data_IF_523156483055
#
_entry.id   IF_523156483055
#
_cell.length_a   1.000
_cell.length_b   1.000
_cell.length_c   1.000
_cell.angle_alpha   90.00
_cell.angle_beta   90.00
_cell.angle_gamma   90.00
#
_symmetry.space_group_name_H-M   'P 1'
#
loop_
_entity.id
_entity.type
_entity.pdbx_description
1 polymer ?
#
# COMPACT_ATOMS: atom_id res chain seq x y z
N UNK A 1 -12.80 -33.51 13.78
CA UNK A 1 -13.24 -32.78 14.47
C UNK A 1 -12.18 -32.38 15.23
N UNK A 2 -11.45 -33.12 16.11
CA UNK A 2 -10.28 -32.75 16.92
C UNK A 2 -9.19 -33.11 17.21
N UNK A 3 -7.93 -32.53 17.58
CA UNK A 3 -6.51 -32.36 17.14
C UNK A 3 -5.56 -32.36 18.52
N UNK A 4 -4.38 -33.44 18.91
CA UNK A 4 -3.96 -33.41 20.39
C UNK A 4 -2.59 -32.09 19.83
N UNK A 5 -1.76 -31.43 20.95
CA UNK A 5 -1.41 -30.65 20.96
C UNK A 5 0.53 -31.39 20.10
N UNK A 6 1.25 -31.03 20.00
CA UNK A 6 2.67 -31.26 19.54
C UNK A 6 2.91 -31.95 20.60
N UNK A 7 3.75 -33.51 20.36
CA UNK A 7 4.13 -34.37 21.51
C UNK A 7 3.62 -35.00 22.10
N UNK A 8 1.95 -35.77 22.23
CA UNK A 8 1.09 -35.52 22.49
C UNK A 8 0.32 -36.63 21.48
N UNK A 9 -0.09 -37.98 22.18
CA UNK A 9 -0.54 -38.93 21.57
C UNK A 9 -1.94 -39.06 21.22
N UNK A 10 -2.80 -39.64 20.21
CA UNK A 10 -4.13 -39.85 20.60
C UNK A 10 -5.09 -40.66 21.67
N UNK A 11 -5.58 -40.46 22.25
CA UNK A 11 -6.36 -41.44 22.97
C UNK A 11 -7.75 -41.71 22.50
N UNK A 12 -8.25 -42.25 21.18
CA UNK A 12 -9.75 -42.26 20.68
C UNK A 12 -10.71 -42.78 21.70
N UNK A 13 -10.60 -43.97 22.61
CA UNK A 13 -11.32 -44.48 23.59
C UNK A 13 -11.57 -43.43 24.77
N UNK A 14 -10.73 -43.05 25.30
CA UNK A 14 -10.82 -41.64 26.00
C UNK A 14 -10.94 -40.76 26.02
N UNK A 15 -11.16 -40.18 24.77
CA UNK A 15 -11.58 -38.63 24.22
C UNK A 15 -10.55 -37.63 24.52
N UNK A 16 -9.09 -37.87 24.53
CA UNK A 16 -8.19 -37.27 25.13
C UNK A 16 -6.25 -37.38 24.59
N UNK A 17 -5.93 -36.66 25.02
CA UNK A 17 -4.80 -36.47 24.41
C UNK A 17 -3.80 -36.86 25.59
N UNK A 18 -2.59 -37.71 25.22
CA UNK A 18 -1.44 -38.39 26.15
C UNK A 18 0.05 -37.78 25.52
N UNK A 19 0.48 -37.97 26.62
CA UNK A 19 2.04 -37.42 27.22
C UNK A 19 2.69 -37.89 28.06
N UNK A 20 3.05 -38.82 28.65
CA UNK A 20 3.39 -38.92 29.74
C UNK A 20 2.76 -40.13 30.78
N UNK A 21 2.68 -39.08 31.57
CA UNK A 21 1.39 -39.09 32.77
C UNK A 21 0.00 -38.07 32.70
N UNK A 22 0.74 -37.50 31.77
CA UNK A 22 -0.30 -35.88 31.63
C UNK A 22 -1.36 -36.58 30.50
N UNK A 23 -2.46 -36.65 31.06
CA UNK A 23 -3.64 -36.51 30.07
C UNK A 23 -4.83 -34.77 29.59
N UNK A 24 -4.63 -34.49 28.75
CA UNK A 24 -5.75 -33.67 28.45
C UNK A 24 -6.62 -33.72 27.36
N UNK A 25 -7.67 -32.95 27.42
CA UNK A 25 -8.94 -32.94 26.66
C UNK A 25 -8.37 -32.62 25.43
N UNK A 26 -9.02 -33.13 24.23
CA UNK A 26 -9.09 -32.67 22.76
C UNK A 26 -9.35 -31.09 22.75
N UNK A 27 -8.97 -30.66 21.20
CA UNK A 27 -8.86 -29.52 20.73
C UNK A 27 -9.64 -29.65 19.57
N UNK A 28 -10.66 -28.73 19.25
CA UNK A 28 -11.32 -28.92 18.08
C UNK A 28 -10.43 -27.97 16.72
N UNK A 29 -10.45 -29.02 15.78
CA UNK A 29 -9.36 -28.72 14.53
C UNK A 29 -10.35 -27.31 13.65
N UNK A 30 -9.70 -26.39 14.14
CA UNK A 30 -9.70 -25.20 12.93
C UNK A 30 -9.37 -25.67 11.50
N UNK A 31 -10.08 -25.13 10.36
CA UNK A 31 -9.44 -25.29 9.12
C UNK A 31 -8.64 -24.62 8.79
N UNK A 32 -7.56 -25.15 8.04
CA UNK A 32 -6.46 -24.76 7.99
C UNK A 32 -6.94 -23.08 7.25
N UNK A 33 -6.00 -22.39 7.14
CA UNK A 33 -6.42 -21.52 6.39
C UNK A 33 -5.54 -21.30 4.91
N UNK A 34 -6.20 -21.41 4.42
CA UNK A 34 -5.91 -21.51 2.81
C UNK A 34 -4.65 -20.56 2.61
N UNK A 35 -3.66 -20.22 2.40
CA UNK A 35 -2.54 -19.53 1.77
C UNK A 35 -3.16 -18.98 0.97
N UNK A 36 -3.88 -17.66 1.12
CA UNK A 36 -4.93 -17.17 0.73
C UNK A 36 -4.23 -17.22 -1.45
N UNK A 37 -4.67 -17.64 -1.98
CA UNK A 37 -4.83 -17.52 -3.33
C UNK A 37 -4.80 -15.83 -3.45
N UNK A 38 -3.40 -15.74 -3.83
CA UNK A 38 -3.03 -14.27 -4.15
C UNK A 38 -3.93 -14.52 -5.18
N UNK A 39 -5.01 -13.64 -5.97
CA UNK A 39 -5.88 -13.32 -7.14
C UNK A 39 -4.58 -12.81 -7.72
N UNK A 40 -4.21 -13.53 -9.03
CA UNK A 40 -3.43 -12.51 -9.90
C UNK A 40 -4.14 -11.32 -10.62
N UNK A 41 -3.44 -10.21 -10.39
CA UNK A 41 -3.53 -9.06 -11.39
C UNK A 41 -4.28 -9.70 -12.52
N UNK A 42 -5.40 -9.24 -13.13
CA UNK A 42 -5.83 -9.38 -14.43
C UNK A 42 -5.03 -8.38 -15.57
N UNK A 43 -4.01 -8.95 -16.55
CA UNK A 43 -3.22 -8.72 -17.14
C UNK A 43 -3.87 -7.76 -18.38
N UNK A 44 -3.92 -6.28 -18.34
CA UNK A 44 -4.72 -5.44 -19.79
C UNK A 44 -3.70 -5.44 -20.51
N UNK A 45 -2.65 -5.14 -20.78
CA UNK A 45 -1.80 -5.20 -21.90
C UNK A 45 -0.36 -5.82 -21.34
N UNK A 46 0.86 -5.47 -22.09
CA UNK A 46 2.39 -5.63 -21.58
C UNK A 46 2.37 -4.99 -20.28
N UNK A 47 2.15 -3.65 -19.98
CA UNK A 47 2.56 -2.08 -18.91
C UNK A 47 0.92 -2.26 -18.41
N UNK A 48 0.04 -2.89 -18.05
CA UNK A 48 -0.77 -2.33 -17.39
C UNK A 48 -2.03 -3.61 -16.57
N UNK A 49 -2.86 -3.64 -15.77
CA UNK A 49 -3.20 -4.60 -14.85
C UNK A 49 -4.06 -3.80 -14.27
N UNK A 50 -5.22 -4.95 -14.00
CA UNK A 50 -6.72 -5.03 -12.62
C UNK A 50 -6.16 -6.02 -12.24
N UNK A 51 -7.15 -5.58 -10.59
CA UNK A 51 -6.67 -6.53 -9.54
C UNK A 51 -7.98 -7.72 -9.91
N UNK A 52 -7.34 -8.41 -9.03
CA UNK A 52 -8.24 -9.62 -8.94
C UNK A 52 -9.73 -9.26 -8.78
N UNK A 53 -10.89 -10.05 -10.04
CA UNK A 53 -12.54 -9.73 -9.88
C UNK A 53 -12.46 -8.66 -10.88
N UNK A 54 -11.62 -7.90 -11.30
CA UNK A 54 -11.85 -6.64 -12.34
C UNK A 54 -11.76 -7.12 -13.97
N UNK A 55 -12.55 -6.38 -14.57
CA UNK A 55 -12.20 -6.36 -16.00
C UNK A 55 -11.69 -5.25 -16.22
N UNK A 56 -10.36 -5.16 -17.59
CA UNK A 56 -10.16 -4.26 -18.41
C UNK A 56 -10.80 -3.73 -19.17
N UNK A 57 -11.27 -1.97 -19.32
CA UNK A 57 -11.84 -1.27 -20.13
C UNK A 57 -10.67 -0.09 -20.50
N UNK A 58 -11.12 0.28 -22.05
CA UNK A 58 -10.52 1.57 -22.34
C UNK A 58 -10.93 2.89 -21.82
N UNK A 59 -10.57 3.52 -21.07
CA UNK A 59 -10.83 4.98 -20.89
C UNK A 59 -10.57 6.49 -22.28
N UNK A 60 -10.85 6.94 -22.56
CA UNK A 60 -11.27 8.04 -23.61
C UNK A 60 -9.70 8.39 -23.60
N UNK A 61 -8.95 8.44 -23.00
CA UNK A 61 -7.32 8.90 -23.20
C UNK A 61 -6.58 7.79 -24.13
N UNK A 62 -7.10 6.71 -24.15
CA UNK A 62 -6.66 5.51 -24.93
C UNK A 62 -5.88 4.80 -23.87
N UNK A 63 -5.83 4.96 -22.28
CA UNK A 63 -5.20 4.19 -21.55
C UNK A 63 -6.31 3.25 -21.02
N UNK A 64 -5.36 1.75 -20.05
CA UNK A 64 -6.28 0.88 -19.51
C UNK A 64 -6.64 1.48 -18.17
N UNK A 65 -8.48 1.02 -18.46
CA UNK A 65 -9.19 1.32 -16.94
C UNK A 65 -9.51 -0.45 -16.44
N UNK A 66 -10.10 -0.39 -15.02
CA UNK A 66 -10.39 -1.59 -14.30
C UNK A 66 -12.24 -1.02 -14.34
N UNK A 67 -12.62 -2.15 -14.57
CA UNK A 67 -13.81 -2.19 -14.05
C UNK A 67 -14.26 -2.97 -12.69
N UNK A 68 -14.60 -2.63 -11.66
CA UNK A 68 -14.61 -3.92 -10.57
C UNK A 68 -15.74 -4.79 -10.54
N UNK A 69 -16.35 -4.89 -11.45
CA UNK A 69 -16.93 -5.93 -11.96
C UNK A 69 -15.98 -7.15 -13.12
N UNK A 70 -16.53 -8.54 -12.27
CA UNK A 70 -16.15 -9.58 -13.34
C UNK A 70 -16.82 -9.77 -14.48
N UNK A 71 -15.85 -9.68 -15.57
CA UNK A 71 -16.74 -10.15 -17.16
C UNK A 71 -17.77 -8.90 -17.43
N UNK A 72 -17.36 -7.62 -17.02
CA UNK A 72 -17.89 -6.61 -17.50
C UNK A 72 -18.36 -6.36 -18.69
N UNK A 73 -19.11 -5.58 -18.76
CA UNK A 73 -19.32 -4.76 -20.37
C UNK A 73 -18.99 -3.27 -20.21
N UNK A 74 -17.84 -3.13 -20.86
CA UNK A 74 -16.85 -1.67 -20.97
C UNK A 74 -18.13 -0.74 -22.00
N UNK A 75 -18.61 -0.04 -21.63
CA UNK A 75 -19.26 0.59 -22.16
C UNK A 75 -18.75 1.99 -22.86
N UNK A 76 -19.48 2.95 -24.13
CA UNK A 76 -18.70 3.22 -25.35
C UNK A 76 -18.60 4.54 -24.48
N UNK A 77 -19.05 5.41 -23.77
CA UNK A 77 -18.42 6.50 -23.06
C UNK A 77 -17.11 6.08 -22.61
N UNK A 78 -16.41 5.58 -22.18
CA UNK A 78 -15.28 5.15 -21.95
C UNK A 78 -14.83 5.54 -20.29
N UNK A 79 -16.23 5.46 -19.46
CA UNK A 79 -16.01 6.16 -18.26
C UNK A 79 -16.63 5.21 -17.66
N UNK A 80 -17.75 4.25 -18.23
CA UNK A 80 -18.68 3.29 -17.25
C UNK A 80 -18.40 2.02 -18.06
N UNK A 81 -19.17 1.34 -16.68
CA UNK A 81 -18.99 -0.39 -17.27
C UNK A 81 -20.40 -1.25 -16.84
N UNK A 82 -20.77 -1.87 -17.33
CA UNK A 82 -22.21 -2.78 -16.74
C UNK A 82 -21.40 -3.95 -16.53
N UNK A 83 -22.82 -4.46 -15.86
CA UNK A 83 -22.32 -6.23 -15.34
C UNK A 83 -22.34 -7.07 -16.37
N UNK A 84 -22.18 -8.38 -16.23
CA UNK A 84 -22.34 -9.25 -17.23
C UNK A 84 -24.00 -9.52 -17.58
N UNK A 85 -24.17 -8.83 -18.90
CA UNK A 85 -25.36 -9.57 -19.61
C UNK A 85 -26.65 -8.30 -19.41
N UNK A 86 -25.69 -7.48 -18.82
CA UNK A 86 -26.43 -5.76 -19.21
C UNK A 86 -25.41 -4.97 -20.19
N UNK A 87 -26.82 -4.32 -21.10
CA UNK A 87 -26.28 -3.25 -22.17
C UNK A 87 -26.19 -1.87 -21.44
N UNK A 88 -24.95 -1.16 -22.08
CA UNK A 88 -25.17 0.51 -21.73
C UNK A 88 -26.08 0.90 -22.14
N UNK A 89 -26.85 1.58 -21.20
CA UNK A 89 -27.59 2.83 -21.68
C UNK A 89 -27.27 4.04 -21.48
N UNK A 90 -26.70 5.44 -22.04
CA UNK A 90 -25.90 6.11 -21.80
C UNK A 90 -27.16 7.55 -21.78
N UNK A 91 -28.24 7.84 -22.41
CA UNK A 91 -29.13 8.82 -22.21
C UNK A 91 -29.81 8.34 -20.68
N UNK A 92 -30.03 6.80 -20.17
CA UNK A 92 -30.24 6.79 -18.79
C UNK A 92 -29.77 6.47 -17.91
N UNK A 93 -28.01 7.23 -18.32
CA UNK A 93 -26.97 6.67 -17.44
C UNK A 93 -27.70 5.11 -16.84
N UNK A 94 -27.42 4.25 -17.08
CA UNK A 94 -27.75 3.17 -16.31
C UNK A 94 -27.24 1.74 -17.43
N UNK A 95 -27.64 0.85 -16.22
CA UNK A 95 -27.43 -1.00 -17.40
C UNK A 95 -28.45 -1.68 -17.58
N UNK A 96 -29.49 -1.91 -18.87
CA UNK A 96 -30.22 -2.81 -18.89
C UNK A 96 -30.49 -4.50 -19.42
N UNK A 97 -31.37 -5.10 -18.77
CA UNK A 97 -31.31 -6.28 -18.89
C UNK A 97 -32.77 -6.53 -18.92
N UNK A 98 -33.29 -6.64 -19.81
CA UNK A 98 -35.02 -6.47 -20.58
C UNK A 98 -35.45 -5.61 -19.65
N UNK A 99 -36.47 -5.46 -18.99
CA UNK A 99 -37.18 -4.61 -18.42
C UNK A 99 -36.20 -4.10 -17.15
N UNK A 100 -35.31 -4.27 -16.59
CA UNK A 100 -34.57 -4.46 -15.25
C UNK A 100 -33.18 -3.47 -15.70
N UNK A 101 -33.13 -2.13 -14.96
CA UNK A 101 -32.22 -1.05 -15.10
C UNK A 101 -31.21 -0.48 -13.47
N UNK A 102 -30.20 -0.89 -13.63
CA UNK A 102 -29.48 -1.20 -12.63
C UNK A 102 -28.28 0.26 -12.71
N UNK A 103 -27.81 0.61 -11.83
CA UNK A 103 -26.94 1.75 -11.71
C UNK A 103 -25.61 1.09 -12.71
N UNK A 104 -24.99 2.09 -13.46
CA UNK A 104 -23.44 1.27 -14.15
C UNK A 104 -22.36 1.80 -13.25
N UNK A 105 -21.16 1.33 -13.68
CA UNK A 105 -20.17 1.43 -12.03
C UNK A 105 -19.50 2.47 -13.05
N UNK A 106 -18.19 2.98 -12.13
CA UNK A 106 -17.35 3.71 -13.16
C UNK A 106 -16.15 3.15 -12.82
N UNK A 107 -14.97 3.44 -14.34
CA UNK A 107 -13.93 2.99 -14.27
C UNK A 107 -12.84 3.67 -13.68
N UNK A 108 -11.86 2.78 -12.76
CA UNK A 108 -10.73 2.86 -12.12
C UNK A 108 -9.09 3.14 -13.78
N UNK A 109 -8.25 3.65 -13.02
CA UNK A 109 -7.31 3.69 -13.66
C UNK A 109 -6.44 2.37 -14.16
N UNK A 110 -6.06 1.52 -14.89
CA UNK A 110 -5.30 0.44 -14.51
C UNK A 110 -3.85 0.37 -13.79
N UNK A 111 -3.37 -0.24 -12.90
CA UNK A 111 -1.95 -0.18 -12.47
C UNK A 111 -0.39 -0.94 -13.86
N UNK A 112 0.43 0.39 -13.59
CA UNK A 112 1.17 -0.17 -14.46
C UNK A 112 2.23 -0.76 -13.74
N UNK A 113 2.61 -1.88 -14.57
CA UNK A 113 3.96 -3.05 -14.80
C UNK A 113 4.92 -2.42 -14.14
N UNK A 114 5.00 -1.80 -14.39
CA UNK A 114 6.27 -1.24 -13.88
C UNK A 114 6.35 -0.77 -12.33
N UNK A 115 5.58 -0.95 -11.61
CA UNK A 115 5.49 -0.73 -10.42
C UNK A 115 4.84 -1.98 -9.74
N UNK A 116 5.43 -2.78 -9.56
CA UNK A 116 5.93 -4.00 -8.34
C UNK A 116 7.34 -3.81 -7.99
N UNK A 117 7.11 -3.75 -7.14
CA UNK A 117 8.74 -3.60 -6.32
C UNK A 117 8.64 -2.49 -5.17
N UNK A 118 7.91 -1.73 -4.50
CA UNK A 118 8.46 -0.85 -3.40
C UNK A 118 6.92 0.27 -3.46
N UNK A 119 6.64 0.20 -2.59
CA UNK A 119 5.66 1.34 -2.33
C UNK A 119 4.43 2.18 -3.37
N UNK A 120 3.32 1.36 -3.25
CA UNK A 120 2.19 1.31 -3.94
C UNK A 120 1.68 2.96 -3.25
N UNK A 121 2.65 4.15 -3.20
CA UNK A 121 2.14 5.26 -3.25
C UNK A 121 3.14 6.32 -2.48
N UNK A 122 4.57 6.45 -3.36
CA UNK A 122 5.20 7.54 -3.17
C UNK A 122 5.49 7.89 -4.36
N UNK A 123 5.32 9.40 -4.49
CA UNK A 123 6.21 9.96 -5.52
C UNK A 123 7.53 10.51 -5.66
N UNK A 124 8.78 9.79 -6.51
CA UNK A 124 10.01 9.69 -6.80
C UNK A 124 10.50 11.52 -6.84
N UNK A 125 11.22 11.89 -5.85
CA UNK A 125 12.41 12.61 -6.09
C UNK A 125 13.20 13.04 -6.75
N UNK A 126 14.06 12.46 -6.70
CA UNK A 126 15.36 11.98 -7.31
C UNK A 126 15.85 9.93 -7.67
N UNK A 127 16.99 9.65 -8.03
CA UNK A 127 17.20 8.10 -7.68
C UNK A 127 17.21 7.54 -6.14
N UNK A 128 17.39 8.55 -5.57
CA UNK A 128 17.62 8.13 -3.76
C UNK A 128 16.50 8.00 -3.24
N UNK A 129 15.59 9.30 -3.61
CA UNK A 129 14.39 10.36 -2.84
C UNK A 129 12.90 9.78 -3.15
N UNK A 130 12.08 9.60 -2.24
CA UNK A 130 10.60 9.56 -2.78
C UNK A 130 10.05 10.49 -1.56
N UNK A 131 8.71 10.64 -1.96
CA UNK A 131 7.74 11.23 -1.00
C UNK A 131 6.59 10.30 -1.14
N UNK A 132 5.83 10.11 -0.13
CA UNK A 132 4.08 9.55 -0.09
C UNK A 132 3.36 10.61 -1.50
N UNK A 133 2.59 9.62 -1.98
CA UNK A 133 1.34 9.37 -2.90
C UNK A 133 0.47 10.98 -2.06
N UNK A 134 0.48 11.59 -2.67
CA UNK A 134 -0.48 13.09 -2.70
C UNK A 134 0.40 13.87 -2.04
N UNK A 135 1.80 14.14 -1.88
CA UNK A 135 2.94 15.12 -1.85
C UNK A 135 3.89 16.01 -3.14
N UNK A 136 4.53 16.73 -2.81
CA UNK A 136 5.15 16.66 -3.79
C UNK A 136 6.88 17.57 -3.03
N UNK A 137 7.70 16.99 -4.08
CA UNK A 137 9.08 17.34 -3.82
C UNK A 137 9.82 18.00 -3.99
N UNK A 138 10.04 19.33 -2.98
CA UNK A 138 10.61 19.93 -2.87
C UNK A 138 11.93 20.35 -2.34
N UNK A 139 12.65 20.55 -3.37
CA UNK A 139 14.16 21.07 -2.73
C UNK A 139 14.49 21.63 -0.80
N UNK A 140 15.33 21.35 -0.03
CA UNK A 140 15.65 21.81 0.98
C UNK A 140 16.89 22.85 0.66
N UNK A 141 17.48 23.54 1.81
CA UNK A 141 18.35 24.14 1.48
C UNK A 141 19.98 23.70 1.64
N UNK A 142 20.22 22.69 1.25
CA UNK A 142 21.19 21.37 1.55
C UNK A 142 21.50 20.75 0.20
N UNK A 143 20.38 21.01 -0.75
CA UNK A 143 20.37 20.08 -1.45
C UNK A 143 19.53 19.29 -1.81
N UNK A 144 19.09 18.64 -0.95
CA UNK A 144 18.46 17.22 -0.56
C UNK A 144 16.99 17.59 -0.53
N UNK A 145 16.16 16.41 -0.61
CA UNK A 145 14.88 16.63 -1.16
C UNK A 145 13.83 16.68 0.53
N UNK A 146 12.77 17.48 0.04
CA UNK A 146 11.67 16.78 1.16
C UNK A 146 9.77 17.11 0.28
N UNK A 147 9.71 16.56 0.85
CA UNK A 147 7.58 16.26 0.80
C UNK A 147 7.56 17.45 1.56
N UNK A 148 6.24 17.98 0.18
CA UNK A 148 5.12 19.27 0.86
C UNK A 148 4.30 18.29 0.64
N UNK A 149 3.00 17.79 1.91
CA UNK A 149 1.78 17.48 2.37
C UNK A 149 0.68 18.01 1.65
N UNK A 150 1.03 18.74 0.23
CA UNK A 150 -0.14 19.39 -0.81
C UNK A 150 0.21 18.24 -2.00
N UNK A 151 -0.43 17.87 -3.01
CA UNK A 151 -0.77 17.70 -4.24
C UNK A 151 -0.23 18.82 -5.34
N UNK A 152 0.52 18.67 -6.14
CA UNK A 152 1.49 20.29 -7.51
C UNK A 152 1.12 21.17 -6.44
N UNK A 153 2.36 21.13 -5.17
CA UNK A 153 2.89 22.52 -4.19
C UNK A 153 3.49 23.16 -5.19
N UNK A 154 2.96 24.76 -4.59
CA UNK A 154 4.16 25.45 -5.08
C UNK A 154 5.88 25.72 -3.80
N UNK A 155 6.87 24.74 -4.42
CA UNK A 155 7.75 25.10 -3.71
C UNK A 155 8.60 26.56 -3.15
N UNK A 156 8.55 26.96 -1.95
CA UNK A 156 8.33 28.03 -1.80
C UNK A 156 10.31 28.83 -1.46
N UNK A 157 11.04 29.60 -1.77
CA UNK A 157 12.15 29.94 -1.74
C UNK A 157 12.84 30.13 -0.61
N UNK A 158 12.68 30.00 0.40
CA UNK A 158 12.78 29.68 1.87
C UNK A 158 13.37 28.46 2.24
N UNK A 159 13.55 27.24 1.10
CA UNK A 159 13.44 26.20 1.60
C UNK A 159 12.82 25.00 2.47
N UNK A 160 12.27 26.05 3.30
CA UNK A 160 11.41 25.17 4.18
C UNK A 160 9.82 24.65 4.15
N UNK A 161 9.70 25.91 3.33
CA UNK A 161 7.46 25.95 3.23
C UNK A 161 7.52 25.52 1.59
N UNK A 162 6.24 25.39 1.64
CA UNK A 162 5.51 25.35 0.00
C UNK A 162 3.90 25.77 0.52
N UNK A 163 3.50 25.95 -0.70
CA UNK A 163 2.05 26.88 -1.11
C UNK A 163 1.25 25.71 -1.95
N UNK A 164 0.03 26.09 -1.57
CA UNK A 164 -1.23 25.26 -2.60
C UNK A 164 -0.76 25.36 -3.76
N UNK A 165 -1.20 24.70 -4.84
CA UNK A 165 -1.29 25.33 -6.34
C UNK A 165 -1.88 26.03 -6.55
N UNK A 166 -1.64 27.25 -7.60
CA UNK A 166 -2.00 28.37 -7.45
C UNK A 166 -1.50 29.89 -7.11
N UNK A 167 -1.16 29.52 -5.47
CA UNK A 167 -1.11 30.18 -4.60
C UNK A 167 0.89 30.72 -4.99
N UNK A 168 0.86 31.85 -3.95
CA UNK A 168 2.51 32.56 -4.50
C UNK A 168 2.93 32.72 -3.24
N UNK A 169 4.46 32.51 -2.86
CA UNK A 169 4.81 32.45 -1.45
C UNK A 169 5.31 33.71 -1.21
N UNK A 170 4.34 34.17 0.39
CA UNK A 170 4.66 35.71 1.05
C UNK A 170 5.66 35.63 2.09
N UNK A 171 6.80 35.33 1.90
CA UNK A 171 7.98 35.09 3.00
C UNK A 171 7.80 36.25 4.31
N UNK A 172 7.67 36.94 3.60
CA UNK A 172 7.47 38.54 4.80
C UNK A 172 6.49 38.07 5.81
N UNK A 173 4.82 37.57 5.02
CA UNK A 173 3.85 37.58 5.74
C UNK A 173 3.84 35.97 6.63
N UNK A 174 4.96 35.21 5.78
CA UNK A 174 4.60 33.95 6.17
C UNK A 174 3.50 32.78 5.75
N UNK A 175 2.80 33.19 4.54
CA UNK A 175 1.94 32.69 3.79
C UNK A 175 1.81 32.46 2.67
N UNK A 176 0.92 32.40 1.78
CA UNK A 176 0.36 31.90 0.73
C UNK A 176 -0.34 32.77 0.07
N UNK A 177 -0.34 33.21 -0.91
CA UNK A 177 -1.64 34.73 -1.70
C UNK A 177 -1.87 33.72 -2.70
N UNK A 178 -3.22 34.40 -3.04
CA UNK A 178 -4.00 33.88 -4.27
C UNK A 178 -4.83 35.14 -4.55
N UNK A 179 -4.68 35.92 -5.36
CA UNK A 179 -5.63 36.84 -5.10
C UNK A 179 -6.03 37.95 -3.87
N UNK A 180 -6.87 37.88 -2.71
CA UNK A 180 -7.05 38.14 -1.70
C UNK A 180 -6.87 37.40 -0.40
N UNK A 181 -6.97 36.10 -1.56
CA UNK A 181 -6.82 35.12 -0.10
C UNK A 181 -5.39 34.86 0.31
N UNK A 182 -5.49 35.04 1.78
CA UNK A 182 -4.07 34.75 2.54
C UNK A 182 -4.02 33.56 3.26
N UNK A 183 -3.35 32.38 3.37
CA UNK A 183 -3.42 31.39 3.81
C UNK A 183 -2.26 30.94 4.34
N UNK A 184 -1.81 30.03 5.49
CA UNK A 184 -0.69 29.54 5.97
C UNK A 184 -0.03 28.51 4.84
N UNK A 185 1.34 29.02 5.12
CA UNK A 185 1.91 27.80 4.82
C UNK A 185 2.19 26.71 4.82
N UNK A 186 2.62 25.40 3.93
CA UNK A 186 2.80 24.18 4.62
C UNK A 186 4.44 24.25 5.00
N UNK A 187 4.93 23.00 6.13
CA UNK A 187 6.29 22.99 6.21
C UNK A 187 6.59 21.98 5.54
N UNK A 188 7.86 21.75 4.99
CA UNK A 188 8.27 20.31 3.98
C UNK A 188 8.67 19.47 5.46
N UNK A 189 8.70 17.89 4.93
CA UNK A 189 9.77 16.90 5.37
C UNK A 189 10.32 16.45 4.68
N UNK A 190 11.46 15.91 5.78
CA UNK A 190 12.53 15.46 4.72
C UNK A 190 11.59 13.94 3.86
N UNK A 191 12.79 14.05 2.60
CA UNK A 191 11.79 13.12 1.80
C UNK A 191 12.42 11.71 2.15
N UNK A 192 12.13 10.36 1.97
CA UNK A 192 11.97 9.27 2.24
C UNK A 192 13.35 8.56 1.32
N UNK A 193 14.54 7.77 1.77
CA UNK A 193 15.55 7.18 0.50
C UNK A 193 15.38 5.82 0.20
N UNK A 194 15.08 5.70 -0.69
CA UNK A 194 14.92 4.50 -1.48
C UNK A 194 16.24 3.55 -1.43
N UNK A 195 16.49 3.26 -0.33
CA UNK A 195 17.51 2.14 0.13
C UNK A 195 17.64 1.35 1.09
N UNK A 196 16.71 0.54 1.76
CA UNK A 196 16.57 -0.03 2.27
C UNK A 196 14.81 -0.65 3.00
N UNK A 197 14.28 -1.46 2.26
CA UNK A 197 13.39 -2.44 3.34
C UNK A 197 14.15 -3.01 3.97
N UNK A 198 13.54 -2.75 5.10
CA UNK A 198 13.94 -3.66 6.53
C UNK A 198 13.74 -2.38 7.71
N UNK A 199 12.68 -2.52 8.10
CA UNK A 199 12.12 -1.97 9.66
C UNK A 199 12.97 -3.12 10.33
N UNK A 200 14.28 -2.35 10.87
CA UNK A 200 15.05 -2.48 11.71
C UNK A 200 15.48 -1.51 12.88
N UNK A 201 14.73 -1.80 13.48
CA UNK A 201 15.22 -1.40 15.07
C UNK A 201 16.52 -1.46 15.32
N UNK A 202 17.48 -0.25 15.41
CA UNK A 202 19.00 -0.53 15.35
C UNK A 202 19.64 -1.40 16.30
N UNK A 203 19.30 -2.30 15.34
CA UNK A 203 20.28 -3.61 16.18
C UNK A 203 21.53 -3.01 16.71
N UNK A 204 22.04 -3.21 17.67
CA UNK A 204 23.88 -2.94 17.51
C UNK A 204 24.90 -4.55 17.33
N UNK A 205 25.29 -4.51 16.17
CA UNK A 205 26.15 -5.36 16.25
C UNK A 205 26.94 -6.04 16.94
N UNK A 206 27.35 -7.10 17.07
CA UNK A 206 27.97 -7.73 18.48
C UNK A 206 29.23 -8.65 17.41
N UNK A 207 28.66 -9.51 16.72
CA UNK A 207 29.82 -10.05 15.61
C UNK A 207 28.96 -10.30 14.36
N UNK A 208 29.69 -10.82 13.29
CA UNK A 208 29.58 -11.61 11.85
C UNK A 208 28.03 -12.70 12.02
N UNK A 209 27.15 -12.18 12.50
CA UNK A 209 26.03 -13.09 13.23
C UNK A 209 25.41 -13.15 14.24
N UNK A 210 25.08 -12.14 14.95
CA UNK A 210 24.76 -11.53 16.14
C UNK A 210 24.97 -10.37 16.71
N UNK A 211 23.39 -9.90 16.89
CA UNK A 211 23.09 -8.41 16.67
C UNK A 211 22.15 -8.16 18.38
N UNK A 212 21.88 -7.32 18.87
CA UNK A 212 20.76 -7.11 19.91
C UNK A 212 20.14 -5.93 19.75
N UNK A 213 18.95 -5.83 20.31
CA UNK A 213 18.07 -4.54 20.37
C UNK A 213 18.72 -3.31 20.56
N UNK A 214 18.40 -2.00 19.75
CA UNK A 214 19.22 -0.37 19.92
C UNK A 214 19.55 0.21 21.05
N UNK A 215 18.47 -0.65 21.84
CA UNK A 215 18.23 -0.30 23.85
C UNK A 215 19.62 -1.25 24.15
N UNK A 216 19.82 -1.98 23.89
CA UNK A 216 20.89 -2.92 24.53
C UNK A 216 22.18 -3.15 24.14
N UNK A 217 23.30 -3.55 25.01
CA UNK A 217 24.76 -3.51 24.44
C UNK A 217 24.91 -4.89 24.43
N UNK A 218 26.02 -5.49 23.80
CA UNK A 218 26.73 -7.17 23.65
C UNK A 218 27.04 -6.96 24.84
N UNK A 219 27.17 -8.56 25.26
CA UNK A 219 28.08 -8.64 26.20
C UNK A 219 28.53 -10.26 26.22
N UNK A 220 30.00 -10.34 26.24
CA UNK A 220 30.70 -11.97 26.01
C UNK A 220 30.24 -12.82 26.96
N UNK A 221 29.56 -13.95 27.07
CA UNK A 221 29.58 -15.10 27.47
C UNK A 221 30.45 -16.11 27.72
N UNK A 222 30.78 -16.91 29.20
CA UNK A 222 32.06 -17.49 29.40
C UNK A 222 31.81 -18.77 28.12
N UNK A 223 30.93 -18.83 27.66
CA UNK A 223 30.50 -19.78 26.33
C UNK A 223 31.08 -19.68 25.19
N UNK A 224 31.54 -18.27 24.64
CA UNK A 224 32.57 -17.79 23.66
C UNK A 224 31.66 -17.11 23.18
N UNK A 225 30.03 -16.97 23.46
CA UNK A 225 29.09 -16.39 22.54
C UNK A 225 28.31 -14.90 22.62
N UNK A 226 27.63 -14.03 21.91
CA UNK A 226 27.26 -12.84 22.36
C UNK A 226 26.11 -13.20 23.06
N UNK A 227 25.55 -12.01 24.11
CA UNK A 227 24.48 -11.92 25.09
C UNK A 227 24.35 -10.46 24.52
N UNK A 228 22.63 -10.46 24.72
CA UNK A 228 22.22 -9.05 24.90
C UNK A 228 21.90 -8.61 26.19
N UNK A 229 22.23 -7.41 26.67
CA UNK A 229 22.23 -6.72 28.19
C UNK A 229 21.54 -5.71 27.69
N UNK A 230 19.90 -5.21 28.29
CA UNK A 230 19.25 -4.23 28.27
C UNK A 230 20.12 -2.99 29.12
#
# INVERSE_FOLDING_TARGET
VHCCPQGYTCDPEGGSCLQGEARVPWHEKTPARTRGRQGGDVKCDDGTSCPDGSTCCQLSSGKWGCCPLEQAVCCPDHVHCCPQGYTCDPEGGSCLQGETRVPWHEKMPARTRGRQGGDVGDVKCDDETSCPDGNTCCQLSLGTWGCCPLEQAVCCPDHVHCCPQGYTCDPEGGNCLQGEARVPWHEKTPARTRGRQGGDVRDVKCDDGMSCPDDNTCCQLSSGTWGCCP
#
